data_IF_650791430643
#
_entry.id   IF_650791430643
#
_cell.length_a   1.000
_cell.length_b   1.000
_cell.length_c   1.000
_cell.angle_alpha   90.00
_cell.angle_beta   90.00
_cell.angle_gamma   90.00
#
_symmetry.space_group_name_H-M   'P 1'
#
loop_
_entity.id
_entity.type
_entity.pdbx_description
1 polymer ?
#
# COMPACT_ATOMS: atom_id res chain seq x y z
N UNK A 1 -16.20 -66.09 44.56
CA UNK A 1 -16.02 -67.29 43.52
C UNK A 1 -16.01 -66.82 42.08
N UNK A 2 -15.12 -66.50 41.28
CA UNK A 2 -15.08 -66.49 39.69
C UNK A 2 -16.03 -65.83 39.58
N UNK A 3 -15.52 -64.93 38.42
CA UNK A 3 -14.34 -64.53 36.96
C UNK A 3 -14.77 -65.92 36.24
N UNK A 4 -14.94 -65.26 34.66
CA UNK A 4 -14.15 -64.72 33.70
C UNK A 4 -15.26 -65.14 32.35
N UNK A 5 -15.38 -64.41 31.34
CA UNK A 5 -15.13 -63.40 30.93
C UNK A 5 -16.14 -62.50 29.87
N UNK A 6 -15.70 -61.71 28.76
CA UNK A 6 -16.83 -61.05 27.84
C UNK A 6 -16.28 -59.94 26.91
N UNK A 7 -15.18 -60.09 26.17
CA UNK A 7 -14.54 -59.07 25.54
C UNK A 7 -15.26 -58.56 24.52
N UNK A 8 -15.21 -56.74 24.40
CA UNK A 8 -14.40 -56.18 22.89
C UNK A 8 -15.58 -56.62 21.99
N UNK A 9 -15.89 -55.50 20.89
CA UNK A 9 -15.48 -54.30 20.22
C UNK A 9 -16.65 -52.58 20.33
N UNK A 10 -15.56 -51.67 20.03
CA UNK A 10 -16.15 -50.43 19.82
C UNK A 10 -16.18 -50.16 18.37
N UNK A 11 -17.12 -48.83 17.86
CA UNK A 11 -16.87 -47.70 16.88
C UNK A 11 -18.23 -46.94 16.62
N UNK A 12 -17.98 -46.09 16.91
CA UNK A 12 -19.22 -45.03 16.42
C UNK A 12 -19.51 -43.64 16.69
N UNK A 13 -18.03 -43.07 17.00
CA UNK A 13 -17.71 -41.53 17.16
C UNK A 13 -18.38 -40.65 15.63
N UNK A 14 -19.46 -40.26 15.98
CA UNK A 14 -20.27 -38.83 14.83
C UNK A 14 -18.94 -37.55 15.40
N UNK A 15 -18.61 -37.61 14.71
CA UNK A 15 -17.76 -36.13 14.87
C UNK A 15 -18.69 -34.60 14.94
N UNK A 16 -19.44 -34.69 16.14
CA UNK A 16 -19.62 -33.10 16.36
C UNK A 16 -18.93 -32.28 17.05
N UNK A 17 -17.94 -32.09 15.28
CA UNK A 17 -17.48 -30.62 15.39
C UNK A 17 -17.33 -29.48 16.19
N UNK A 18 -16.55 -29.88 17.83
CA UNK A 18 -17.49 -29.15 18.48
C UNK A 18 -16.59 -27.14 17.88
N UNK A 19 -16.94 -26.49 17.54
CA UNK A 19 -16.84 -25.15 17.35
C UNK A 19 -16.17 -24.55 18.19
N UNK A 20 -14.45 -23.63 18.10
CA UNK A 20 -14.00 -23.16 19.01
C UNK A 20 -14.62 -22.35 20.15
N UNK A 21 -14.65 -22.68 21.58
CA UNK A 21 -15.73 -21.83 22.74
C UNK A 21 -15.03 -19.87 22.32
N UNK A 22 -16.54 -19.36 22.01
CA UNK A 22 -16.48 -18.34 21.91
C UNK A 22 -15.69 -17.87 23.03
N UNK A 23 -14.60 -16.61 22.61
CA UNK A 23 -13.99 -16.06 23.80
C UNK A 23 -14.82 -15.27 24.20
N UNK A 24 -14.36 -14.85 25.98
CA UNK A 24 -15.34 -13.66 26.75
C UNK A 24 -15.34 -12.61 26.14
N UNK A 25 -16.82 -11.62 26.16
CA UNK A 25 -17.01 -10.39 25.85
C UNK A 25 -15.89 -9.28 25.89
N UNK A 26 -15.31 -9.25 27.09
CA UNK A 26 -14.02 -8.38 27.37
C UNK A 26 -12.83 -9.22 26.62
N UNK A 27 -12.73 -10.33 26.39
CA UNK A 27 -11.23 -10.79 25.66
C UNK A 27 -11.25 -11.01 24.46
N UNK A 28 -12.74 -10.53 23.66
CA UNK A 28 -12.82 -10.36 22.46
C UNK A 28 -12.00 -9.30 21.88
N UNK A 29 -12.58 -7.91 22.62
CA UNK A 29 -12.38 -6.50 22.43
C UNK A 29 -11.14 -6.21 22.36
N UNK A 30 -10.29 -6.95 23.81
CA UNK A 30 -8.91 -7.13 23.66
C UNK A 30 -7.92 -7.44 22.18
N UNK A 31 -8.24 -8.29 22.07
CA UNK A 31 -7.61 -9.18 20.47
C UNK A 31 -8.08 -8.33 18.90
N UNK A 32 -9.14 -8.06 18.93
CA UNK A 32 -9.57 -7.11 17.57
C UNK A 32 -8.69 -5.46 17.97
N UNK A 33 -8.67 -4.88 18.94
CA UNK A 33 -8.12 -3.86 19.09
C UNK A 33 -6.65 -4.06 18.94
N UNK A 34 -5.98 -5.17 19.77
CA UNK A 34 -4.07 -5.39 19.31
C UNK A 34 -4.35 -5.92 17.37
N UNK A 35 -5.32 -6.61 17.20
CA UNK A 35 -5.45 -6.87 15.76
C UNK A 35 -5.13 -5.54 14.84
N UNK A 36 -5.70 -4.81 14.58
CA UNK A 36 -6.31 -3.46 14.28
C UNK A 36 -4.89 -2.77 14.22
N UNK A 37 -4.58 -2.43 15.67
CA UNK A 37 -3.15 -1.63 15.90
C UNK A 37 -1.78 -2.36 15.28
N UNK A 38 -1.70 -3.79 15.56
CA UNK A 38 -0.89 -4.39 14.28
C UNK A 38 -0.77 -4.43 12.93
N UNK A 39 -1.69 -4.55 12.53
CA UNK A 39 -2.52 -4.32 11.29
C UNK A 39 -2.21 -2.69 10.67
N UNK A 40 -2.75 -1.58 11.39
CA UNK A 40 -2.25 -0.02 11.10
C UNK A 40 -0.32 0.03 10.95
N UNK A 41 0.42 -0.57 11.79
CA UNK A 41 1.64 -0.38 11.94
C UNK A 41 2.14 -0.93 10.64
N UNK A 42 1.90 -2.12 10.46
CA UNK A 42 2.70 -2.85 9.28
C UNK A 42 1.72 -2.52 8.10
N UNK A 43 0.65 -1.95 7.88
CA UNK A 43 0.16 -0.87 6.73
C UNK A 43 0.77 0.31 6.59
N UNK A 44 1.16 0.83 7.65
CA UNK A 44 1.86 2.25 7.61
C UNK A 44 3.61 1.78 6.74
N UNK A 45 4.11 0.99 7.74
CA UNK A 45 5.59 0.56 7.47
C UNK A 45 5.30 0.01 6.31
N UNK A 46 4.69 -0.72 5.35
CA UNK A 46 4.71 -1.09 4.23
C UNK A 46 4.03 0.13 2.81
N UNK A 47 3.28 0.85 3.31
CA UNK A 47 3.03 2.10 2.78
C UNK A 47 4.51 2.98 2.39
N UNK A 48 5.31 3.29 3.79
CA UNK A 48 6.81 3.50 3.77
C UNK A 48 7.83 3.16 3.13
N UNK A 49 7.69 2.10 2.55
CA UNK A 49 8.45 0.91 2.11
C UNK A 49 7.94 0.99 0.72
N UNK A 50 6.80 0.85 0.52
CA UNK A 50 6.12 1.28 -1.12
C UNK A 50 6.46 2.41 -1.70
N UNK A 51 6.50 4.06 -0.73
CA UNK A 51 6.22 4.84 -1.16
C UNK A 51 7.82 5.37 -1.80
N UNK A 52 8.65 4.76 -0.85
CA UNK A 52 10.13 5.36 -1.06
C UNK A 52 10.67 4.81 -1.92
N UNK A 53 10.89 3.15 -1.82
CA UNK A 53 11.20 2.25 -2.65
C UNK A 53 10.73 2.70 -4.53
N UNK A 54 9.32 3.36 -4.31
CA UNK A 54 8.72 4.07 -5.66
C UNK A 54 9.52 5.23 -6.33
N UNK A 55 9.60 6.23 -5.11
CA UNK A 55 10.88 7.46 -5.17
C UNK A 55 11.88 7.28 -5.37
N UNK A 56 12.55 6.35 -4.94
CA UNK A 56 14.00 6.14 -4.83
C UNK A 56 14.32 5.22 -6.38
N UNK A 57 13.30 4.14 -6.74
CA UNK A 57 13.65 3.41 -7.93
C UNK A 57 13.52 4.76 -9.59
N UNK A 58 12.85 5.42 -8.98
CA UNK A 58 12.09 6.45 -10.31
C UNK A 58 13.32 7.50 -10.42
N UNK A 59 13.83 7.98 -8.87
CA UNK A 59 14.68 9.13 -9.06
C UNK A 59 15.99 8.31 -9.25
N UNK A 60 16.35 7.45 -9.03
CA UNK A 60 18.02 6.50 -9.47
C UNK A 60 17.41 6.16 -11.14
N UNK A 61 16.30 6.61 -11.47
CA UNK A 61 16.46 5.82 -13.17
C UNK A 61 17.03 6.94 -13.82
N UNK A 62 18.24 7.18 -14.15
CA UNK A 62 18.91 8.37 -14.47
C UNK A 62 19.26 7.70 -15.92
N UNK A 63 18.44 6.87 -16.79
CA UNK A 63 19.09 6.89 -18.05
C UNK A 63 18.75 7.76 -18.92
N UNK A 64 19.72 8.67 -19.72
CA UNK A 64 19.69 9.35 -21.16
C UNK A 64 18.85 8.82 -21.72
N UNK A 65 18.07 9.40 -21.94
CA UNK A 65 17.08 8.37 -23.25
C UNK A 65 18.07 8.61 -24.41
N UNK A 66 18.24 7.46 -24.75
CA UNK A 66 19.49 7.82 -26.84
C UNK A 66 18.48 8.30 -27.68
N UNK A 67 17.30 8.97 -27.30
CA UNK A 67 16.91 9.24 -28.51
C UNK A 67 17.81 10.64 -29.22
N UNK A 68 18.58 9.86 -29.75
CA UNK A 68 19.67 10.60 -30.65
C UNK A 68 18.78 10.59 -32.33
N UNK A 69 17.84 11.61 -32.36
CA UNK A 69 17.60 12.19 -33.22
C UNK A 69 18.69 13.47 -33.85
N UNK A 70 19.22 13.10 -34.49
CA UNK A 70 20.60 14.00 -35.29
C UNK A 70 20.36 15.60 -35.34
N UNK A 71 18.87 16.25 -34.74
CA UNK A 71 18.98 17.32 -34.71
C UNK A 71 17.82 18.04 -33.45
N UNK A 72 17.87 17.50 -32.80
CA UNK A 72 17.48 17.88 -31.33
C UNK A 72 17.71 17.29 -30.18
N UNK A 73 19.12 17.82 -29.32
CA UNK A 73 19.28 17.28 -28.23
C UNK A 73 18.51 17.39 -26.81
N UNK A 74 17.55 16.49 -26.59
CA UNK A 74 16.45 16.29 -25.47
C UNK A 74 17.43 15.84 -24.22
N UNK A 75 18.30 16.13 -23.88
CA UNK A 75 18.50 15.02 -22.67
C UNK A 75 17.09 15.36 -21.56
N UNK A 76 16.64 14.42 -21.94
CA UNK A 76 15.27 13.93 -20.53
C UNK A 76 15.36 13.61 -19.67
N UNK A 77 15.75 14.13 -18.61
CA UNK A 77 15.99 13.92 -16.78
C UNK A 77 14.70 13.86 -16.33
N UNK A 78 14.51 13.12 -15.15
CA UNK A 78 13.22 13.24 -14.60
C UNK A 78 12.52 14.36 -14.35
N UNK A 79 13.66 15.41 -14.32
CA UNK A 79 12.76 16.71 -13.85
C UNK A 79 12.17 17.71 -15.50
N UNK A 80 12.67 17.40 -16.38
CA UNK A 80 12.09 17.87 -17.89
C UNK A 80 10.90 17.00 -18.32
N UNK A 81 9.93 16.24 -17.86
CA UNK A 81 8.86 15.21 -17.47
C UNK A 81 7.83 15.66 -16.13
N UNK A 82 6.95 16.89 -16.20
CA UNK A 82 6.56 17.10 -15.12
C UNK A 82 5.93 16.24 -14.04
N UNK A 83 4.94 14.94 -15.28
CA UNK A 83 4.33 14.12 -14.43
C UNK A 83 5.54 12.71 -13.45
N UNK A 84 6.69 12.96 -13.95
CA UNK A 84 7.30 12.26 -13.19
C UNK A 84 8.26 13.26 -12.19
N UNK A 85 8.40 14.32 -12.65
CA UNK A 85 8.76 14.84 -10.96
C UNK A 85 7.57 15.44 -9.86
N UNK A 86 6.64 14.77 -10.42
CA UNK A 86 5.16 15.15 -9.34
C UNK A 86 5.04 13.77 -9.17
N UNK A 87 5.08 12.76 -9.33
CA UNK A 87 5.49 11.25 -9.17
C UNK A 87 6.21 11.31 -7.75
N UNK A 88 7.50 12.13 -8.30
CA UNK A 88 8.53 11.33 -7.29
C UNK A 88 8.13 12.99 -5.89
N UNK A 89 8.10 13.64 -6.25
CA UNK A 89 7.69 14.44 -4.92
C UNK A 89 6.61 14.61 -4.00
N UNK A 90 5.00 13.57 -4.74
CA UNK A 90 4.08 13.38 -4.28
C UNK A 90 4.81 12.01 -3.31
N UNK A 91 5.44 11.10 -4.00
CA UNK A 91 5.74 9.37 -3.17
C UNK A 91 6.34 9.89 -1.66
N UNK A 92 7.37 11.16 -2.12
CA UNK A 92 8.52 12.00 -1.12
C UNK A 92 8.06 12.63 -0.04
N UNK A 93 6.34 13.32 -0.30
CA UNK A 93 5.89 13.98 0.48
C UNK A 93 5.01 12.72 1.34
N UNK A 94 4.53 11.73 1.02
CA UNK A 94 3.59 11.03 1.34
C UNK A 94 4.42 9.69 2.40
N UNK A 95 5.61 9.71 2.02
CA UNK A 95 6.54 9.11 2.68
C UNK A 95 6.82 9.83 3.60
N UNK A 96 7.24 10.81 4.04
CA UNK A 96 7.93 12.12 4.90
C UNK A 96 6.57 11.43 5.89
N UNK A 97 5.25 11.77 5.43
CA UNK A 97 3.78 11.94 6.19
C UNK A 97 3.57 11.02 6.91
N UNK A 98 4.21 9.68 5.84
CA UNK A 98 4.29 8.03 7.22
C UNK A 98 5.00 7.84 8.13
N UNK A 99 6.04 8.45 7.76
CA UNK A 99 6.84 8.56 8.85
C UNK A 99 7.07 9.63 10.34
N UNK A 100 6.22 10.56 9.63
CA UNK A 100 6.05 11.54 11.18
C UNK A 100 4.30 10.97 11.71
N UNK A 101 3.61 10.15 10.85
CA UNK A 101 2.10 10.03 11.39
C UNK A 101 2.33 8.71 12.28
N UNK A 102 3.66 7.71 12.45
CA UNK A 102 3.98 6.39 12.81
C UNK A 102 4.05 6.84 14.28
N UNK A 103 4.82 7.77 15.04
CA UNK A 103 4.32 7.90 16.60
C UNK A 103 2.84 8.50 17.00
N UNK A 104 2.35 8.83 16.23
CA UNK A 104 0.96 9.33 16.48
C UNK A 104 -0.39 8.29 16.66
N UNK A 105 0.35 7.24 15.38
CA UNK A 105 -0.54 6.28 15.96
C UNK A 105 -0.32 5.48 17.20
N UNK A 106 0.65 5.23 17.45
CA UNK A 106 1.07 4.64 18.74
C UNK A 106 0.52 4.90 19.46
N UNK A 107 0.54 6.52 20.05
CA UNK A 107 -0.01 7.42 21.01
C UNK A 107 -1.36 7.38 20.80
N UNK A 108 -2.10 7.19 19.83
CA UNK A 108 -3.54 6.87 19.72
C UNK A 108 -4.17 5.47 20.20
N UNK A 109 -3.22 4.48 20.33
CA UNK A 109 -3.57 3.21 20.81
C UNK A 109 -3.66 2.98 22.04
N UNK A 110 -2.49 3.82 22.51
CA UNK A 110 -2.19 4.61 24.37
C UNK A 110 -3.63 5.75 25.14
N UNK A 111 -4.08 6.26 24.19
CA UNK A 111 -5.01 6.92 24.37
C UNK A 111 -5.93 7.25 23.60
N UNK A 112 -7.04 6.47 23.84
CA UNK A 112 -8.25 6.39 22.28
C UNK A 112 -9.36 7.36 22.81
N UNK A 113 -9.27 7.80 24.08
CA UNK A 113 -9.99 9.32 23.75
C UNK A 113 -10.19 10.27 23.11
N UNK A 114 -8.94 10.29 22.35
CA UNK A 114 -8.66 11.41 21.92
C UNK A 114 -9.59 11.63 20.16
N UNK A 115 -11.07 11.41 20.47
CA UNK A 115 -12.02 11.13 18.88
C UNK A 115 -11.75 12.20 18.06
N UNK A 116 -11.02 13.82 18.41
CA UNK A 116 -10.87 14.58 17.42
C UNK A 116 -9.47 14.31 16.45
N UNK A 117 -8.61 14.02 17.40
CA UNK A 117 -6.87 13.26 16.41
C UNK A 117 -7.05 12.45 15.69
N UNK A 118 -7.74 11.00 15.72
CA UNK A 118 -8.31 10.22 14.99
C UNK A 118 -9.01 10.67 13.91
N UNK A 119 -9.33 11.86 14.03
CA UNK A 119 -10.45 12.43 12.63
C UNK A 119 -9.29 12.89 12.16
N UNK A 120 -8.60 14.02 12.96
CA UNK A 120 -7.46 14.62 11.67
C UNK A 120 -6.70 13.52 10.95
N UNK A 121 -6.13 12.82 11.60
CA UNK A 121 -5.40 11.56 11.24
C UNK A 121 -5.63 10.64 9.86
N UNK A 122 -6.97 10.29 9.77
CA UNK A 122 -7.77 10.05 8.86
C UNK A 122 -8.09 10.99 7.91
N UNK A 123 -8.39 12.44 7.51
CA UNK A 123 -8.23 13.25 7.24
C UNK A 123 -6.81 13.79 6.09
N UNK A 124 -5.94 13.47 6.95
CA UNK A 124 -4.61 13.85 6.80
C UNK A 124 -4.00 12.55 5.90
N UNK A 125 -4.58 11.47 6.38
CA UNK A 125 -4.35 9.76 5.45
C UNK A 125 -4.84 9.97 4.64
N UNK A 126 -6.40 10.74 4.09
CA UNK A 126 -7.16 10.32 2.86
C UNK A 126 -6.60 11.73 1.67
N UNK A 127 -6.06 13.02 2.01
CA UNK A 127 -5.46 14.00 1.27
C UNK A 127 -3.96 13.30 0.93
N UNK A 128 -3.54 12.62 1.50
CA UNK A 128 -1.70 11.93 1.08
C UNK A 128 -2.25 10.40 0.24
N UNK A 129 -3.50 9.83 0.64
CA UNK A 129 -4.03 9.17 -1.00
C UNK A 129 -4.51 9.60 -2.15
N UNK A 130 -5.17 10.45 -1.95
CA UNK A 130 -5.57 11.40 -3.21
C UNK A 130 -4.31 11.99 -3.82
N UNK A 131 -2.91 12.45 -3.29
CA UNK A 131 -1.49 12.90 -3.88
C UNK A 131 -1.28 11.76 -4.48
N UNK A 132 -1.05 10.70 -4.03
CA UNK A 132 0.23 9.47 -4.34
C UNK A 132 -0.82 9.16 -5.36
N UNK A 133 -2.18 9.02 -5.31
CA UNK A 133 -2.84 8.55 -6.83
C UNK A 133 -3.12 9.48 -8.03
N UNK A 134 -2.92 10.98 -8.11
CA UNK A 134 -3.22 11.74 -8.64
C UNK A 134 -1.76 11.75 -9.21
N UNK A 135 -0.29 11.59 -8.24
CA UNK A 135 1.13 11.43 -8.89
C UNK A 135 1.01 9.93 -9.81
N UNK A 136 0.63 8.74 -9.50
CA UNK A 136 0.97 7.71 -10.02
C UNK A 136 -0.08 7.79 -11.44
N UNK A 137 -1.47 8.08 -11.08
CA UNK A 137 -2.09 8.63 -12.73
C UNK A 137 -1.65 9.23 -13.54
N UNK A 138 -0.74 10.31 -13.38
CA UNK A 138 0.05 11.03 -13.70
C UNK A 138 1.34 10.09 -14.82
N UNK A 139 1.78 10.12 -13.82
CA UNK A 139 3.30 8.99 -14.31
C UNK A 139 2.29 8.02 -15.65
N UNK A 140 1.41 7.09 -15.20
CA UNK A 140 1.15 6.19 -15.22
C UNK A 140 0.17 6.22 -17.26
N UNK A 141 0.08 7.58 -17.22
CA UNK A 141 -0.39 8.06 -18.45
C UNK A 141 0.75 8.17 -19.47
N UNK A 142 2.05 8.47 -18.93
CA UNK A 142 3.00 8.78 -19.78
C UNK A 142 3.86 7.69 -20.12
N UNK A 143 3.59 6.48 -19.16
CA UNK A 143 4.34 5.05 -19.53
C UNK A 143 3.38 4.08 -20.74
N UNK A 144 1.95 4.86 -20.71
CA UNK A 144 1.15 4.19 -21.70
C UNK A 144 1.59 4.74 -22.82
N UNK A 145 1.74 5.72 -23.10
CA UNK A 145 2.04 6.09 -24.34
C UNK A 145 3.57 6.01 -24.76
N UNK A 146 4.65 5.83 -24.08
CA UNK A 146 5.82 5.26 -24.03
C UNK A 146 5.85 3.14 -24.59
N UNK A 147 4.71 3.06 -23.70
CA UNK A 147 4.73 1.32 -24.33
C UNK A 147 4.02 1.04 -25.50
N UNK A 148 2.68 1.94 -25.61
CA UNK A 148 1.80 2.19 -27.14
C UNK A 148 1.86 3.06 -28.38
N UNK A 149 3.01 3.78 -27.86
CA UNK A 149 2.70 4.91 -28.73
C UNK A 149 1.18 5.59 -29.04
N UNK A 150 1.16 6.68 -29.98
CA UNK A 150 -0.31 7.10 -30.29
C UNK A 150 0.11 7.97 -32.06
N UNK A 151 -0.49 7.27 -32.77
CA UNK A 151 -0.18 7.66 -33.96
C UNK A 151 -1.02 9.65 -34.64
N UNK A 152 -1.83 10.13 -33.68
CA UNK A 152 -2.23 11.40 -33.44
C UNK A 152 -0.97 12.31 -33.73
N UNK A 153 0.12 12.64 -32.54
CA UNK A 153 1.04 13.08 -32.16
C UNK A 153 2.28 12.70 -32.63
N UNK A 154 2.19 11.27 -33.62
CA UNK A 154 2.57 10.72 -33.97
C UNK A 154 4.29 9.90 -32.99
N UNK A 155 3.73 9.66 -32.22
CA UNK A 155 4.58 9.68 -30.45
C UNK A 155 5.04 7.88 -30.86
N UNK A 156 6.22 7.46 -30.91
CA UNK A 156 6.19 6.00 -31.10
C UNK A 156 6.65 5.53 -29.98
N UNK A 157 6.86 4.10 -29.44
CA UNK A 157 7.10 3.08 -28.82
C UNK A 157 8.71 2.92 -27.88
N UNK A 158 8.31 3.77 -26.74
CA UNK A 158 10.10 3.75 -26.81
C UNK A 158 10.50 2.18 -25.98
N UNK A 159 9.33 1.47 -25.56
CA UNK A 159 9.86 0.41 -24.31
C UNK A 159 10.21 -0.63 -25.14
N UNK A 160 9.91 -0.81 -25.94
CA UNK A 160 10.48 -1.72 -27.36
C UNK A 160 11.94 -1.39 -27.30
N UNK A 161 12.94 -0.55 -27.25
CA UNK A 161 14.23 -0.35 -27.08
C UNK A 161 15.12 -0.41 -25.61
N UNK A 162 14.22 -0.01 -24.85
CA UNK A 162 14.84 0.67 -23.68
C UNK A 162 13.55 -0.36 -22.23
N UNK A 163 14.28 -1.62 -22.51
CA UNK A 163 13.17 -2.70 -21.63
C UNK A 163 13.53 -2.43 -20.37
N UNK A 164 14.83 -2.19 -19.74
CA UNK A 164 15.46 -2.19 -18.41
C UNK A 164 14.93 -0.92 -17.91
N UNK A 165 15.31 0.42 -18.68
CA UNK A 165 14.06 1.57 -17.93
C UNK A 165 12.67 1.26 -17.53
N UNK A 166 12.14 0.78 -19.12
CA UNK A 166 10.53 0.27 -19.18
C UNK A 166 10.12 -0.31 -17.35
N UNK A 167 10.97 -1.28 -17.27
CA UNK A 167 11.03 -2.22 -16.09
C UNK A 167 10.90 -1.66 -14.67
N UNK A 168 11.91 -0.64 -14.90
CA UNK A 168 12.56 -0.27 -13.57
C UNK A 168 10.94 1.63 -13.03
N UNK A 169 10.84 1.73 -13.97
CA UNK A 169 9.86 2.90 -14.45
C UNK A 169 8.10 2.35 -13.86
N UNK A 170 7.80 1.08 -14.66
CA UNK A 170 6.90 0.36 -14.73
C UNK A 170 6.32 -0.28 -12.81
N UNK A 171 7.61 -1.12 -12.41
CA UNK A 171 8.38 -1.65 -11.12
C UNK A 171 8.05 -0.70 -9.93
N UNK A 172 8.47 0.76 -10.05
CA UNK A 172 8.10 1.96 -9.45
C UNK A 172 6.32 2.30 -9.34
N UNK A 173 5.66 2.25 -10.65
CA UNK A 173 4.80 2.67 -10.51
C UNK A 173 3.63 1.42 -10.02
N UNK A 174 4.17 0.07 -10.19
CA UNK A 174 3.28 -0.95 -9.15
C UNK A 174 3.76 -0.49 -7.67
N UNK A 175 4.67 0.08 -7.37
CA UNK A 175 5.04 -0.16 -5.67
C UNK A 175 4.23 0.99 -5.42
N UNK A 176 4.09 2.16 -5.86
CA UNK A 176 3.20 3.22 -5.87
C UNK A 176 1.82 3.17 -6.00
N UNK A 177 1.21 2.79 -6.56
CA UNK A 177 -0.10 2.56 -6.69
C UNK A 177 -0.61 1.03 -5.77
N UNK A 178 0.76 -0.29 -5.06
CA UNK A 178 0.47 -0.69 -4.12
C UNK A 178 0.20 -0.17 -2.25
N UNK A 179 1.09 1.15 -2.26
CA UNK A 179 1.17 1.76 -1.07
C UNK A 179 -0.17 2.53 -1.16
N UNK A 180 -0.81 2.86 -2.52
CA UNK A 180 -2.40 3.89 -2.52
C UNK A 180 -3.09 2.88 -2.00
N UNK A 181 -3.55 1.55 -2.43
CA UNK A 181 -4.58 0.35 -1.64
C UNK A 181 -3.87 -0.17 -0.31
N UNK A 182 -2.95 0.14 0.28
CA UNK A 182 -2.23 0.18 1.75
C UNK A 182 -2.78 1.58 2.39
N UNK A 183 -3.13 2.53 1.79
CA UNK A 183 -3.56 3.82 2.55
C UNK A 183 -5.05 3.78 2.73
N UNK A 184 -5.52 2.98 1.13
CA UNK A 184 -6.90 2.54 1.10
C UNK A 184 -7.33 2.06 2.63
N UNK A 185 -6.90 0.61 2.78
CA UNK A 185 -6.78 0.10 3.59
C UNK A 185 -6.70 0.47 5.22
N UNK A 186 -5.97 1.39 5.51
CA UNK A 186 -5.84 2.51 6.26
C UNK A 186 -6.78 3.37 7.37
N UNK A 187 -7.52 4.31 5.78
CA UNK A 187 -8.63 4.40 5.91
C UNK A 187 -9.67 3.78 6.09
N UNK A 188 -9.77 2.50 6.08
CA UNK A 188 -11.39 1.74 6.12
C UNK A 188 -11.06 1.46 7.58
N UNK A 189 -10.10 0.98 7.89
CA UNK A 189 -9.70 0.44 9.24
C UNK A 189 -10.14 1.30 9.99
N UNK A 190 -9.72 2.35 9.78
CA UNK A 190 -9.53 4.09 10.86
C UNK A 190 -11.15 4.42 10.82
N UNK A 191 -11.72 4.19 9.66
CA UNK A 191 -13.14 4.42 9.82
C UNK A 191 -13.65 3.87 10.43
N UNK A 192 -13.75 2.18 10.10
CA UNK A 192 -14.50 1.08 11.22
C UNK A 192 -14.06 1.22 12.60
N UNK A 193 -13.34 1.58 13.03
CA UNK A 193 -12.77 1.88 14.09
C UNK A 193 -13.15 2.84 15.06
N UNK A 194 -13.81 3.95 14.31
CA UNK A 194 -14.62 5.40 14.38
C UNK A 194 -16.28 5.14 14.66
N UNK A 195 -16.40 4.46 13.64
CA UNK A 195 -18.30 3.88 13.59
C UNK A 195 -18.35 2.75 15.18
N UNK A 196 -17.21 1.82 15.29
CA UNK A 196 -17.59 1.05 16.09
C UNK A 196 -17.56 1.47 17.57
N UNK A 197 -17.06 2.81 17.83
CA UNK A 197 -16.91 3.75 18.80
C UNK A 197 -18.31 4.89 18.88
N UNK A 198 -18.97 5.01 17.67
CA UNK A 198 -19.89 5.57 17.88
C UNK A 198 -21.77 5.30 18.47
#
# INVERSE_FOLDING_TARGET
MEMEEGAVIQHGETSVSKAPPLPPPGRRSVIVSRLLSVTDIVLRFLAIGGTAASAIAMATTSETLPFSMPFVRFRAEYSDLPSFMFFVVANSVVCGYLVLSLPASVVHVFRPRARCSRVALVFFDTVMLALVTAGASAAAVIVYLAHRGSAKPNWFGICQQLTSFCGRVTGSLVGSFAAAVMLVTLVFLSALALAGRA
#
